data_IF_049760702423
#
_entry.id   IF_049760702423
#
_cell.length_a   1.000
_cell.length_b   1.000
_cell.length_c   1.000
_cell.angle_alpha   90.00
_cell.angle_beta   90.00
_cell.angle_gamma   90.00
#
_symmetry.space_group_name_H-M   'P 1'
#
loop_
_entity.id
_entity.type
_entity.pdbx_description
1 polymer ?
#
# COMPACT_ATOMS: atom_id res chain seq x y z
N UNK A 1 -7.64 -17.67 -10.07
CA UNK A 1 -6.80 -16.30 -10.73
C UNK A 1 -5.76 -16.46 -9.73
N UNK A 2 -4.55 -16.53 -10.42
CA UNK A 2 -3.17 -16.53 -10.17
C UNK A 2 -2.92 -15.15 -9.47
N UNK A 3 -2.44 -15.16 -7.98
CA UNK A 3 -1.96 -14.17 -7.68
C UNK A 3 -0.87 -13.45 -8.15
N UNK A 4 -0.32 -12.86 -9.20
CA UNK A 4 0.89 -12.37 -10.11
C UNK A 4 1.39 -11.23 -9.22
N UNK A 5 1.01 -11.14 -8.47
CA UNK A 5 1.56 -9.72 -6.89
C UNK A 5 3.34 -10.19 -6.70
N UNK A 6 3.43 -11.53 -6.94
CA UNK A 6 4.44 -11.73 -6.29
C UNK A 6 5.54 -12.30 -7.06
N UNK A 7 4.74 -12.35 -8.64
CA UNK A 7 5.78 -12.77 -9.57
C UNK A 7 6.62 -12.31 -9.85
N UNK A 8 7.91 -13.02 -10.20
CA UNK A 8 9.10 -12.50 -10.03
C UNK A 8 9.56 -11.87 -11.82
N UNK A 9 8.65 -12.49 -12.70
CA UNK A 9 8.77 -12.50 -13.97
C UNK A 9 8.16 -10.65 -14.47
N UNK A 10 6.92 -10.37 -13.29
CA UNK A 10 6.22 -9.12 -13.72
C UNK A 10 6.93 -8.29 -12.40
N UNK A 11 7.74 -8.64 -11.27
CA UNK A 11 8.38 -7.58 -10.10
C UNK A 11 9.95 -7.91 -9.85
N UNK A 12 10.31 -6.92 -10.20
CA UNK A 12 11.70 -6.65 -9.99
C UNK A 12 11.61 -6.55 -8.03
N UNK A 13 12.46 -8.19 -7.40
CA UNK A 13 12.06 -7.80 -6.08
C UNK A 13 11.00 -7.99 -5.68
N UNK A 14 9.98 -9.00 -5.94
CA UNK A 14 8.45 -8.88 -5.54
C UNK A 14 8.00 -9.00 -4.43
N UNK A 15 8.60 -9.54 -2.97
CA UNK A 15 9.34 -9.24 -1.80
C UNK A 15 9.08 -8.13 -1.23
N UNK A 16 9.61 -7.14 -1.49
CA UNK A 16 10.24 -6.05 -1.35
C UNK A 16 9.36 -5.03 -0.97
N UNK A 17 9.10 -3.83 -0.22
CA UNK A 17 7.92 -2.94 0.15
C UNK A 17 9.11 -2.02 -0.92
N UNK A 18 8.81 -2.23 -2.35
CA UNK A 18 9.55 -1.08 -3.29
C UNK A 18 8.20 0.58 -3.56
N UNK A 19 7.44 1.33 -2.88
CA UNK A 19 6.71 1.93 -2.85
C UNK A 19 7.00 3.29 -4.64
N UNK A 20 8.33 2.87 -5.06
CA UNK A 20 8.24 4.21 -6.00
C UNK A 20 8.94 2.86 -7.28
N UNK A 21 8.67 2.11 -7.10
CA UNK A 21 8.25 1.09 -8.64
C UNK A 21 6.78 2.00 -9.20
N UNK A 22 6.23 1.89 -8.92
CA UNK A 22 4.69 3.03 -10.32
C UNK A 22 5.30 4.09 -10.12
N UNK A 23 6.23 4.97 -9.93
CA UNK A 23 6.44 6.11 -10.33
C UNK A 23 7.80 6.82 -11.65
N UNK A 24 7.57 7.27 -12.41
CA UNK A 24 8.43 7.51 -13.60
C UNK A 24 9.46 7.83 -13.15
N UNK A 25 10.75 7.23 -13.68
CA UNK A 25 12.21 8.05 -13.62
C UNK A 25 12.27 9.12 -14.18
N UNK A 26 11.55 9.83 -14.89
CA UNK A 26 11.15 10.90 -15.98
C UNK A 26 10.40 11.74 -15.92
N UNK A 27 10.99 12.75 -15.56
CA UNK A 27 9.85 13.82 -14.97
C UNK A 27 8.96 14.37 -16.31
N UNK A 28 9.68 14.62 -17.25
CA UNK A 28 8.25 14.78 -18.32
C UNK A 28 7.06 13.67 -18.68
N UNK A 29 7.03 13.03 -18.24
CA UNK A 29 6.24 11.94 -17.96
C UNK A 29 4.99 12.31 -17.17
N UNK A 30 5.07 13.27 -15.95
CA UNK A 30 3.99 13.75 -14.84
C UNK A 30 2.94 14.08 -15.60
N UNK A 31 2.47 13.89 -16.64
CA UNK A 31 1.10 13.91 -17.61
C UNK A 31 -0.04 12.31 -17.20
N UNK A 32 0.95 11.34 -16.90
CA UNK A 32 0.44 10.11 -16.54
C UNK A 32 1.08 9.93 -15.35
N UNK A 33 0.26 10.29 -13.94
CA UNK A 33 0.65 9.48 -12.60
C UNK A 33 0.22 8.21 -12.71
N UNK A 34 1.18 6.98 -12.16
CA UNK A 34 1.10 5.43 -12.87
C UNK A 34 -0.15 5.08 -11.79
N UNK A 35 -1.24 4.81 -11.72
CA UNK A 35 -2.10 3.77 -11.02
C UNK A 35 -2.65 2.62 -11.79
N UNK A 36 -1.70 1.32 -11.02
CA UNK A 36 -2.12 0.11 -11.82
C UNK A 36 -2.92 -0.32 -11.90
N UNK A 37 -4.16 0.27 -11.14
CA UNK A 37 -5.82 -0.32 -11.33
C UNK A 37 -6.39 0.55 -12.48
N UNK A 38 -6.22 1.78 -12.97
CA UNK A 38 -6.77 2.75 -14.29
C UNK A 38 -5.51 2.14 -15.50
N UNK A 39 -4.43 1.70 -15.47
CA UNK A 39 -3.68 1.66 -16.86
C UNK A 39 -2.93 2.49 -16.70
N UNK A 40 -2.47 2.86 -15.86
CA UNK A 40 -1.54 4.27 -16.03
C UNK A 40 0.37 3.73 -15.29
N UNK A 41 0.17 2.35 -14.78
CA UNK A 41 1.24 1.62 -14.34
C UNK A 41 2.52 2.07 -15.26
N UNK A 42 3.74 2.66 -15.42
CA UNK A 42 4.48 3.19 -16.34
C UNK A 42 5.75 1.75 -16.49
N UNK A 43 5.99 1.14 -16.02
CA UNK A 43 6.31 -0.41 -16.08
C UNK A 43 5.60 -1.23 -16.01
N UNK A 44 4.40 -1.51 -16.01
CA UNK A 44 3.28 -2.70 -15.64
C UNK A 44 2.11 -2.31 -16.30
N UNK A 45 1.98 -3.21 -16.93
CA UNK A 45 0.63 -3.67 -17.86
C UNK A 45 -0.38 -3.57 -17.01
N UNK A 46 -1.54 -3.27 -17.79
CA UNK A 46 -3.00 -3.25 -17.10
C UNK A 46 -3.35 -4.58 -16.43
N UNK A 47 -4.08 -4.48 -15.25
CA UNK A 47 -4.01 -5.85 -14.61
C UNK A 47 -2.89 -7.11 -13.93
N UNK A 48 -1.68 -6.50 -13.54
CA UNK A 48 -0.34 -6.70 -13.80
C UNK A 48 -0.57 -6.75 -11.85
N UNK A 49 -1.04 -5.91 -10.93
CA UNK A 49 -1.76 -5.50 -9.53
C UNK A 49 -2.92 -5.33 -9.78
N UNK A 50 -3.82 -6.32 -8.98
CA UNK A 50 -5.24 -6.61 -9.10
C UNK A 50 -5.69 -6.79 -7.68
N UNK A 51 -5.41 -6.10 -6.49
CA UNK A 51 -6.17 -6.62 -5.23
C UNK A 51 -7.89 -6.20 -5.01
N UNK A 52 -8.58 -5.75 -6.43
CA UNK A 52 -9.60 -5.23 -6.37
C UNK A 52 -10.23 -6.59 -7.32
N UNK A 53 -9.13 -7.60 -8.01
CA UNK A 53 -9.85 -8.05 -8.93
C UNK A 53 -9.46 -7.81 -10.15
N UNK A 54 -10.51 -8.28 -11.40
CA UNK A 54 -9.72 -8.03 -12.94
C UNK A 54 -11.37 -8.10 -13.39
N UNK A 55 -11.03 -7.34 -14.76
CA UNK A 55 -12.43 -8.02 -15.79
C UNK A 55 -13.96 -7.31 -15.01
N UNK A 56 -14.92 -8.28 -15.85
CA UNK A 56 -16.34 -8.17 -15.25
C UNK A 56 -16.83 -8.09 -13.64
N UNK A 57 -15.96 -9.12 -12.78
CA UNK A 57 -15.90 -8.58 -11.41
C UNK A 57 -15.16 -8.10 -10.96
N UNK A 58 -13.92 -6.68 -11.78
CA UNK A 58 -13.43 -6.39 -11.13
C UNK A 58 -14.47 -5.11 -9.29
N UNK A 59 -13.73 -5.15 -8.22
CA UNK A 59 -14.27 -3.82 -7.41
C UNK A 59 -14.76 -2.98 -7.90
N UNK A 60 -15.78 -2.59 -7.64
CA UNK A 60 -16.35 -1.15 -8.26
C UNK A 60 -15.74 -0.07 -7.08
N UNK A 61 -15.35 -0.47 -6.09
CA UNK A 61 -14.68 0.29 -5.03
C UNK A 61 -13.19 0.32 -4.81
N UNK A 62 -12.55 0.44 -6.48
CA UNK A 62 -11.34 0.26 -6.12
C UNK A 62 -10.86 1.58 -6.27
N UNK A 63 -11.77 2.70 -6.98
CA UNK A 63 -11.28 4.35 -7.08
C UNK A 63 -11.40 4.99 -6.00
N UNK A 64 -12.74 4.37 -5.18
CA UNK A 64 -12.92 4.87 -3.75
C UNK A 64 -11.73 4.90 -2.49
N UNK A 65 -11.75 3.50 -2.63
CA UNK A 65 -10.39 3.04 -1.58
C UNK A 65 -8.87 3.80 -1.80
N UNK A 66 -8.64 3.56 -2.97
CA UNK A 66 -7.55 4.37 -3.60
C UNK A 66 -7.50 5.81 -2.98
N UNK A 67 -8.63 7.02 -3.21
CA UNK A 67 -8.67 7.88 -2.69
C UNK A 67 -9.14 7.94 -1.26
N UNK A 68 -9.32 7.17 -0.63
CA UNK A 68 -9.54 7.23 0.87
C UNK A 68 -8.09 6.56 1.24
N UNK A 69 -7.39 5.78 0.69
CA UNK A 69 -5.92 5.49 1.09
C UNK A 69 -4.99 7.28 0.96
N UNK A 70 -5.14 7.94 0.11
CA UNK A 70 -4.63 8.68 -0.12
C UNK A 70 -5.10 9.60 0.81
N UNK A 71 -6.21 9.87 0.71
CA UNK A 71 -6.30 11.38 1.70
C UNK A 71 -5.88 10.44 3.46
N UNK A 72 -6.08 9.32 3.79
CA UNK A 72 -5.62 9.11 5.28
C UNK A 72 -3.93 8.45 5.25
N UNK A 73 -3.08 8.86 4.44
CA UNK A 73 -1.92 8.51 4.66
C UNK A 73 -1.46 10.17 4.66
N UNK A 74 -2.14 11.37 3.52
CA UNK A 74 -1.45 12.72 3.87
C UNK A 74 -2.15 13.48 5.37
N UNK A 75 -3.66 12.93 5.72
CA UNK A 75 -3.43 13.43 6.68
C UNK A 75 -2.67 12.70 7.98
N UNK A 76 -2.41 11.19 8.09
CA UNK A 76 -1.69 10.45 9.22
C UNK A 76 -0.22 11.92 9.08
N UNK A 77 0.71 11.69 7.73
CA UNK A 77 1.85 12.45 7.45
C UNK A 77 1.55 13.74 8.10
N UNK A 78 0.43 14.46 8.41
CA UNK A 78 0.51 15.86 8.46
C UNK A 78 0.38 16.13 9.68
N UNK A 79 -0.50 14.72 10.73
CA UNK A 79 -1.02 15.28 11.96
C UNK A 79 0.31 14.71 13.49
N UNK A 80 0.82 13.72 12.82
CA UNK A 80 1.61 12.83 13.93
C UNK A 80 3.11 13.24 13.44
N UNK A 81 3.68 13.58 14.03
CA UNK A 81 5.45 13.87 14.17
C UNK A 81 6.14 12.84 14.33
N UNK A 82 5.75 11.54 14.96
CA UNK A 82 6.20 10.39 15.01
C UNK A 82 4.87 9.12 15.71
N UNK A 83 5.34 7.70 15.21
CA UNK A 83 4.85 6.35 15.55
C UNK A 83 5.88 4.94 16.42
N UNK A 84 5.10 4.71 16.73
CA UNK A 84 5.92 3.55 16.90
C UNK A 84 4.91 2.43 17.51
N UNK A 85 5.14 1.26 17.30
CA UNK A 85 4.14 -0.36 17.99
C UNK A 85 3.90 0.39 19.59
N UNK A 86 3.48 -0.71 19.79
CA UNK A 86 2.87 -0.39 21.10
C UNK A 86 3.58 -1.96 22.05
N UNK A 87 3.85 -2.95 21.11
CA UNK A 87 4.35 -3.98 21.68
C UNK A 87 3.82 -5.12 21.88
N UNK A 88 2.32 -4.83 21.99
CA UNK A 88 1.43 -5.77 21.88
C UNK A 88 1.06 -6.27 20.18
N UNK A 89 0.59 -7.68 19.70
CA UNK A 89 0.16 -8.16 18.67
C UNK A 89 1.84 -8.29 17.70
N UNK A 90 2.65 -8.18 18.25
CA UNK A 90 4.00 -8.21 17.53
C UNK A 90 4.75 -9.86 17.84
N UNK A 91 5.65 -10.30 16.87
CA UNK A 91 6.57 -11.73 17.10
C UNK A 91 7.76 -10.99 17.80
N UNK A 92 8.06 -11.92 18.68
CA UNK A 92 9.31 -11.98 19.17
C UNK A 92 10.42 -10.93 18.43
N UNK A 93 10.59 -11.17 16.83
CA UNK A 93 11.51 -10.12 16.57
C UNK A 93 11.32 -8.92 16.25
N UNK A 94 10.09 -8.28 17.10
CA UNK A 94 9.39 -7.46 16.51
C UNK A 94 8.46 -6.86 15.60
N UNK A 95 8.20 -8.02 14.57
CA UNK A 95 7.75 -7.86 13.26
C UNK A 95 5.95 -7.81 13.74
N UNK A 96 5.04 -7.15 12.68
CA UNK A 96 3.53 -7.74 13.38
C UNK A 96 3.35 -9.24 12.57
N UNK A 97 2.81 -9.81 13.54
CA UNK A 97 2.43 -11.25 13.94
C UNK A 97 0.75 -11.35 13.33
N UNK A 98 0.80 -11.16 11.70
CA UNK A 98 0.37 -11.08 11.20
C UNK A 98 -1.07 -13.09 10.91
N UNK A 99 -1.93 -12.49 11.23
CA UNK A 99 -3.22 -13.49 11.01
C UNK A 99 -3.24 -13.73 9.77
N UNK A 100 -3.33 -15.14 8.97
CA UNK A 100 -3.03 -15.68 7.64
C UNK A 100 -4.39 -16.46 7.11
N UNK A 101 -5.46 -15.33 6.96
CA UNK A 101 -7.07 -15.59 6.57
C UNK A 101 -7.04 -14.49 5.44
N UNK A 102 -8.03 -14.72 4.19
CA UNK A 102 -7.27 -14.75 3.02
C UNK A 102 -6.36 -13.50 2.75
N UNK A 103 -6.51 -12.50 3.60
CA UNK A 103 -5.23 -11.60 3.79
C UNK A 103 -4.23 -11.39 4.72
N UNK A 104 -3.14 -10.86 4.67
CA UNK A 104 -2.37 -10.86 6.08
C UNK A 104 -3.33 -9.57 6.58
N UNK A 105 -3.71 -9.27 7.80
CA UNK A 105 -4.15 -8.98 9.13
C UNK A 105 -3.63 -8.83 10.47
N UNK A 106 -3.25 -7.65 11.09
CA UNK A 106 -2.64 -7.54 12.01
C UNK A 106 -3.41 -8.58 12.70
N UNK A 107 -3.16 -8.69 14.29
CA UNK A 107 -4.19 -9.68 15.02
C UNK A 107 -4.34 -8.01 15.63
N UNK A 108 -5.89 -8.42 16.59
CA UNK A 108 -6.94 -7.43 17.35
C UNK A 108 -5.48 -6.73 18.06
N UNK A 109 -4.68 -7.25 18.85
CA UNK A 109 -4.18 -7.17 19.94
C UNK A 109 -3.12 -6.00 19.02
N UNK A 110 -2.79 -5.90 18.16
CA UNK A 110 -1.74 -5.27 17.50
C UNK A 110 -1.90 -3.52 17.53
N UNK A 111 -1.52 -2.74 18.05
CA UNK A 111 -1.56 -1.12 18.50
C UNK A 111 -0.29 -0.64 18.19
N UNK A 112 -0.62 0.52 18.19
CA UNK A 112 0.50 1.52 17.14
C UNK A 112 0.45 3.00 18.36
N UNK A 113 1.22 3.87 18.76
CA UNK A 113 1.18 4.76 19.48
C UNK A 113 1.52 6.40 18.89
N UNK A 114 0.87 7.00 18.88
CA UNK A 114 1.28 8.32 18.20
C UNK A 114 1.24 9.47 18.57
N UNK A 115 2.71 10.12 18.69
CA UNK A 115 2.77 11.63 18.68
C UNK A 115 2.36 12.33 17.82
N UNK A 116 1.63 13.37 18.40
CA UNK A 116 1.16 14.52 17.84
C UNK A 116 2.08 16.08 17.80
N UNK A 117 1.66 16.16 16.11
CA UNK A 117 2.62 17.67 15.33
C UNK A 117 2.65 18.70 16.87
N UNK A 118 3.50 19.07 16.97
CA UNK A 118 3.76 19.99 18.37
C UNK A 118 3.24 21.10 17.35
N UNK A 119 1.99 21.90 16.96
CA UNK A 119 2.27 23.33 16.48
C UNK A 119 2.66 24.24 17.72
N UNK A 120 3.76 24.88 17.11
CA UNK A 120 4.63 26.00 17.73
C UNK A 120 3.50 27.05 16.75
N UNK A 121 2.75 27.67 17.80
CA UNK A 121 2.05 28.55 17.75
C UNK A 121 3.20 30.06 17.81
#
# INVERSE_FOLDING_TARGET
PRIGNLDPQLYENPEDFEPLRWVPENKSSFESSGCPFQGTALKLGIGSWFPGGHGAHKCPGVPLAELIGRIFLTKMAMKFDSWSFSGEGLTKDGDIDYVKIPVRIPPDSFGMIFKLCSIVE
#
